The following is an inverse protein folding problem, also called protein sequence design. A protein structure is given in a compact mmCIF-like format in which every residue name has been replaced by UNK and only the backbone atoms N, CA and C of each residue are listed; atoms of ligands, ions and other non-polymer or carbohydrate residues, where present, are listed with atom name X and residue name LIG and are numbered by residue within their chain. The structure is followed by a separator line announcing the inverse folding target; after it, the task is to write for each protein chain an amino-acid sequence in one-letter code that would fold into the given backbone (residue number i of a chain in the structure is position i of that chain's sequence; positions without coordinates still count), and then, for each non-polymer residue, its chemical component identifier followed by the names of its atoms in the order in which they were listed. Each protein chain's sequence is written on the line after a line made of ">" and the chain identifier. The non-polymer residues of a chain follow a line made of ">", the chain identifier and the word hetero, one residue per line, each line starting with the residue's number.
data_IF_708792574400
#
_entry.id   IF_708792574400
#
_cell.length_a   1.000
_cell.length_b   1.000
_cell.length_c   1.000
_cell.angle_alpha   90.00
_cell.angle_beta   90.00
_cell.angle_gamma   90.00
#
_symmetry.space_group_name_H-M   'P 1'
#
loop_
_entity.id
_entity.type
_entity.pdbx_description
1 polymer ?
#
# COMPACT_ATOMS: atom_id res chain seq x y z
N UNK A 1 -11.60 -12.34 -8.30
CA UNK A 1 -10.35 -13.06 -7.75
C UNK A 1 -9.80 -12.97 -6.54
N UNK A 2 -9.01 -13.69 -5.64
CA UNK A 2 -8.26 -13.19 -4.74
C UNK A 2 -6.75 -12.69 -4.85
N UNK A 3 -5.89 -11.79 -4.80
CA UNK A 3 -4.16 -11.41 -4.88
C UNK A 3 -3.78 -11.19 -3.79
N UNK A 4 -2.67 -11.27 -3.78
CA UNK A 4 -1.92 -10.35 -2.85
C UNK A 4 -0.42 -9.96 -3.95
N UNK A 5 -0.08 -8.14 -3.09
CA UNK A 5 1.04 -7.67 -3.52
C UNK A 5 1.95 -7.09 -2.58
N UNK A 6 3.13 -7.14 -2.86
CA UNK A 6 3.53 -6.11 -2.14
C UNK A 6 4.11 -4.63 -2.97
N UNK A 7 4.14 -3.75 -2.57
CA UNK A 7 4.72 -2.75 -2.83
C UNK A 7 5.59 -2.01 -1.84
N UNK A 8 6.50 -1.67 -2.79
CA UNK A 8 7.75 -0.62 -2.05
C UNK A 8 7.82 0.73 -2.76
N UNK A 9 7.46 1.57 -1.64
CA UNK A 9 7.38 3.04 -2.24
C UNK A 9 8.67 3.54 -2.12
N UNK A 10 9.30 4.77 -3.30
CA UNK A 10 10.37 5.76 -3.12
C UNK A 10 10.25 6.70 -3.51
N UNK A 11 10.91 7.75 -2.80
CA UNK A 11 10.69 9.25 -3.21
C UNK A 11 10.47 10.26 -1.86
N UNK A 12 9.88 10.82 -1.42
CA UNK A 12 9.39 11.89 -0.41
C UNK A 12 8.07 11.38 -0.07
N UNK A 13 7.98 10.23 0.84
CA UNK A 13 6.42 9.58 1.37
C UNK A 13 6.95 9.09 2.37
N UNK A 14 7.83 9.15 3.37
CA UNK A 14 7.52 9.34 4.50
C UNK A 14 7.41 10.90 5.12
N UNK A 15 6.52 10.67 6.86
CA UNK A 15 6.08 12.35 7.50
C UNK A 15 5.37 12.83 6.63
N UNK A 16 4.55 12.80 5.29
CA UNK A 16 3.65 13.49 4.45
C UNK A 16 2.15 12.75 4.34
N UNK A 17 2.16 11.71 5.84
CA UNK A 17 0.71 11.47 5.80
C UNK A 17 0.13 10.42 4.91
N UNK A 18 1.79 9.88 4.26
CA UNK A 18 1.55 8.74 3.38
C UNK A 18 0.88 7.43 3.90
N UNK A 19 0.52 7.52 5.03
CA UNK A 19 0.70 5.82 5.85
C UNK A 19 -1.19 5.89 5.71
N UNK A 20 -1.37 7.19 6.40
CA UNK A 20 -2.92 7.16 6.67
C UNK A 20 -3.37 7.14 4.98
N UNK A 21 -2.88 7.41 4.00
CA UNK A 21 -3.53 7.69 2.85
C UNK A 21 -3.51 6.51 2.37
N UNK A 22 -2.56 5.34 2.19
CA UNK A 22 -3.00 4.30 1.58
C UNK A 22 -4.02 3.25 2.82
N UNK A 23 -3.79 3.98 4.37
CA UNK A 23 -4.85 2.96 4.78
C UNK A 23 -6.25 3.27 4.42
N UNK A 24 -6.30 4.76 4.10
CA UNK A 24 -7.98 5.03 3.82
C UNK A 24 -8.10 4.41 2.20
N UNK A 25 -7.29 4.31 1.89
CA UNK A 25 -7.50 3.88 0.54
C UNK A 25 -8.03 2.26 0.12
N UNK A 26 -6.80 1.61 1.27
CA UNK A 26 -6.85 0.02 0.84
C UNK A 26 -8.36 -0.14 1.83
N UNK A 27 -8.78 0.23 2.71
CA UNK A 27 -10.05 0.23 3.66
C UNK A 27 -10.81 0.51 2.40
N UNK A 28 -11.34 1.47 1.95
CA UNK A 28 -12.57 1.83 0.85
C UNK A 28 -12.13 0.57 -0.57
N UNK A 29 -11.59 0.13 -0.66
CA UNK A 29 -11.15 -1.28 -1.50
C UNK A 29 -11.69 -2.44 -0.99
N UNK A 30 -11.43 -2.18 -0.05
CA UNK A 30 -11.94 -4.02 1.41
C UNK A 30 -10.78 -4.59 0.94
N UNK A 31 -9.50 -4.26 0.95
CA UNK A 31 -8.02 -4.55 0.92
C UNK A 31 -7.99 -4.76 2.44
N UNK A 32 -7.01 -5.93 2.68
CA UNK A 32 -6.50 -6.07 3.92
C UNK A 32 -4.89 -6.17 4.00
N UNK A 33 -3.97 -6.32 4.82
CA UNK A 33 -2.90 -5.71 4.58
C UNK A 33 -2.16 -4.93 5.95
N UNK A 34 -0.59 -4.46 5.98
CA UNK A 34 -0.13 -3.27 6.19
C UNK A 34 0.38 -2.56 5.52
N UNK A 35 0.97 -1.12 6.11
CA UNK A 35 2.01 -0.42 5.55
C UNK A 35 2.71 0.05 6.37
N UNK A 36 3.79 0.43 6.33
CA UNK A 36 4.71 0.65 7.70
C UNK A 36 5.98 1.67 6.84
N UNK A 37 6.59 2.44 7.88
CA UNK A 37 7.87 3.19 6.57
C UNK A 37 8.87 2.42 7.49
N UNK A 38 10.05 2.20 5.96
CA UNK A 38 11.30 1.34 6.70
C UNK A 38 12.53 2.24 6.62
N UNK A 39 13.06 1.69 7.32
CA UNK A 39 14.56 2.65 7.38
C UNK A 39 15.31 3.57 6.27
N UNK A 40 15.69 3.18 5.08
CA UNK A 40 16.06 3.45 4.08
C UNK A 40 15.07 4.72 3.38
N UNK A 41 13.77 5.35 4.31
CA UNK A 41 13.03 6.10 3.51
C UNK A 41 11.85 5.75 3.16
N UNK A 42 11.83 4.28 2.31
CA UNK A 42 10.79 4.01 1.55
C UNK A 42 9.34 3.34 2.54
N UNK A 43 8.66 2.98 2.01
CA UNK A 43 7.33 2.49 2.47
C UNK A 43 6.93 1.25 2.27
N UNK A 44 6.65 0.55 2.80
CA UNK A 44 6.03 -0.91 2.76
C UNK A 44 5.08 -1.54 2.55
N UNK A 45 4.33 -1.98 1.71
CA UNK A 45 2.96 -2.05 1.84
C UNK A 45 2.67 -3.57 1.45
N UNK A 46 1.41 -4.28 2.49
CA UNK A 46 1.52 -6.20 1.53
C UNK A 46 -0.96 -5.55 1.46
N UNK A 47 -0.68 -5.71 0.48
CA UNK A 47 -2.48 -5.80 0.48
C UNK A 47 -2.59 -7.20 -0.35
N UNK A 48 -3.51 -7.68 0.08
CA UNK A 48 -5.12 -8.97 -0.43
C UNK A 48 -6.25 -8.53 -0.50
N UNK A 49 -6.56 -9.01 -1.73
CA UNK A 49 -7.95 -8.75 -1.80
C UNK A 49 -8.21 -9.06 -3.37
N UNK A 50 -9.59 -8.10 -3.31
CA UNK A 50 -9.96 -8.55 -5.15
C UNK A 50 -8.97 -7.72 -5.91
N UNK A 51 -8.67 -8.91 -7.74
CA UNK A 51 -7.92 -8.30 -8.57
C UNK A 51 -8.73 -6.79 -8.81
N UNK A 52 -9.63 -6.02 -8.97
CA UNK A 52 -10.02 -5.26 -9.79
C UNK A 52 -9.74 -4.05 -8.56
N UNK A 53 -10.13 -4.00 -7.43
CA UNK A 53 -9.95 -3.52 -6.32
C UNK A 53 -8.68 -3.12 -6.08
N UNK A 54 -7.56 -3.99 -6.11
CA UNK A 54 -5.92 -3.99 -5.85
C UNK A 54 -5.17 -3.03 -7.26
N UNK A 55 -5.86 -3.12 -8.58
CA UNK A 55 -5.81 -2.39 -9.48
C UNK A 55 -6.00 -0.62 -8.97
N UNK A 56 -7.35 -0.11 -8.61
CA UNK A 56 -7.79 0.77 -8.06
C UNK A 56 -6.96 1.43 -6.84
N UNK A 57 -6.31 0.60 -6.27
CA UNK A 57 -5.63 0.75 -4.86
C UNK A 57 -4.52 0.97 -5.53
N UNK A 58 -3.27 0.09 -6.82
CA UNK A 58 -2.52 1.12 -6.83
C UNK A 58 -2.16 1.96 -7.53
N UNK A 59 -3.64 2.38 -8.22
CA UNK A 59 -3.57 3.61 -8.70
C UNK A 59 -3.36 4.99 -7.77
N UNK A 60 -3.73 4.30 -6.51
CA UNK A 60 -4.06 5.59 -5.61
C UNK A 60 -2.71 5.92 -5.01
N UNK A 61 -1.97 4.83 -4.31
CA UNK A 61 -0.47 4.38 -4.21
C UNK A 61 0.17 5.07 -5.04
N UNK A 62 0.26 5.08 -6.10
CA UNK A 62 1.64 5.78 -7.16
C UNK A 62 0.82 7.41 -7.08
N UNK A 63 -0.12 7.67 -7.20
CA UNK A 63 -0.22 9.25 -6.77
C UNK A 63 0.59 10.05 -5.39
N UNK A 64 -0.51 9.14 -4.64
CA UNK A 64 0.06 9.20 -3.45
C UNK A 64 -0.74 10.82 -2.79
N UNK A 65 -0.46 11.20 -1.32
CA UNK A 65 -1.28 12.30 -1.51
C UNK A 65 -0.51 13.55 -1.74
N UNK A 66 -1.08 14.74 -1.46
CA UNK A 66 -0.74 16.11 -1.60
C UNK A 66 0.35 15.92 -0.98
N UNK A 67 1.57 16.98 -1.22
CA UNK A 67 2.74 16.71 -0.58
C UNK A 67 3.41 15.94 -0.55
N UNK A 68 3.64 14.16 -0.95
CA UNK A 68 4.28 13.50 -1.32
C UNK A 68 4.77 13.75 -2.98
N UNK A 69 6.15 12.53 -3.25
CA UNK A 69 6.91 12.30 -4.38
C UNK A 69 7.15 11.56 -4.54
N UNK A 70 6.13 10.45 -5.59
CA UNK A 70 6.56 9.30 -5.81
C UNK A 70 7.48 9.12 -6.87
N UNK A 71 8.72 8.39 -6.93
CA UNK A 71 9.72 8.33 -7.62
C UNK A 71 9.56 6.72 -8.31
N UNK A 72 9.08 5.79 -7.59
CA UNK A 72 9.45 4.61 -8.26
C UNK A 72 8.55 3.89 -6.97
N UNK A 73 7.73 2.73 -7.32
CA UNK A 73 6.76 1.83 -6.88
C UNK A 73 7.80 0.52 -7.42
N UNK A 74 7.80 0.08 -6.93
CA UNK A 74 8.55 -1.92 -7.09
C UNK A 74 7.47 -2.44 -6.53
N UNK A 75 6.82 -3.11 -7.24
CA UNK A 75 5.84 -4.54 -7.46
C UNK A 75 6.09 -5.36 -7.43
N UNK A 76 5.48 -6.29 -6.42
CA UNK A 76 5.80 -7.93 -6.29
C UNK A 76 4.26 -8.56 -6.31
N UNK A 77 4.26 -9.64 -6.72
CA UNK A 77 2.62 -9.90 -6.69
C UNK A 77 3.59 -11.53 -5.26
N UNK A 78 2.37 -11.77 -4.69
CA UNK A 78 2.56 -12.85 -3.62
C UNK A 78 1.61 -13.67 -3.49
N UNK A 79 1.55 -14.61 -2.85
CA UNK A 79 0.32 -15.82 -2.57
C UNK A 79 -0.59 -14.94 -1.50
N UNK A 80 -1.94 -14.83 -1.86
CA UNK A 80 -2.44 -14.29 -0.91
C UNK A 80 -2.73 -15.13 0.62
N UNK A 81 -2.66 -14.72 1.71
CA UNK A 81 -2.44 -15.63 2.93
C UNK A 81 -3.72 -15.55 3.47
N UNK A 82 -4.51 -14.90 3.28
CA UNK A 82 -5.83 -15.12 3.98
C UNK A 82 -5.85 -14.52 5.55
N UNK A 83 -4.35 -14.34 6.11
CA UNK A 83 -4.32 -14.21 7.49
C UNK A 83 -4.62 -12.37 8.11
N UNK A 84 -4.57 -11.45 7.55
CA UNK A 84 -5.13 -10.55 7.39
C UNK A 84 -6.59 -10.38 7.40
N UNK A 85 -7.21 -9.57 8.80
CA UNK A 85 -8.18 -9.16 8.50
C UNK A 85 -8.92 -7.76 8.51
N UNK A 86 -8.10 -7.05 8.60
CA UNK A 86 -8.46 -5.55 8.45
C UNK A 86 -6.96 -4.97 7.44
N UNK A 87 -6.71 -3.60 7.04
CA UNK A 87 -5.76 -2.84 6.90
C UNK A 87 -5.65 -1.88 7.94
N UNK A 88 -4.09 -2.31 8.34
CA UNK A 88 -3.42 -1.29 9.83
C UNK A 88 -2.31 -0.57 8.83
N UNK A 89 -1.53 0.25 9.75
CA UNK A 89 -0.37 1.29 9.53
C UNK A 89 0.18 0.49 10.88
N UNK A 90 1.43 0.07 10.34
CA UNK A 90 2.78 -0.73 11.51
C UNK A 90 3.78 0.13 11.48
N UNK A 91 4.32 0.06 12.29
CA UNK A 91 5.50 0.64 12.25
C UNK A 91 7.20 0.03 12.29
#
# INVERSE_FOLDING_TARGET
>A
MIVGRRYVVKGRVQRVGFRMFVEDAARREGLHGYVRNQHDGSLDILAEGDAEAMTRFERAVRRGPSGARVDDVETTEVAASGRYHAFSVTS
#
